data_IF_911090783909
#
_entry.id   IF_911090783909
#
_cell.length_a   1.000
_cell.length_b   1.000
_cell.length_c   1.000
_cell.angle_alpha   90.00
_cell.angle_beta   90.00
_cell.angle_gamma   90.00
#
_symmetry.space_group_name_H-M   'P 1'
#
loop_
_entity.id
_entity.type
_entity.pdbx_description
1 polymer ?
#
# COMPACT_ATOMS: atom_id res chain seq x y z
N UNK A 1 14.96 -20.46 -10.37
CA UNK A 1 15.19 -18.65 -10.32
C UNK A 1 13.54 -18.55 -10.89
N UNK A 2 12.88 -18.32 -10.15
CA UNK A 2 11.71 -17.80 -10.22
C UNK A 2 11.43 -16.40 -10.84
N UNK A 3 11.29 -16.10 -12.05
CA UNK A 3 10.79 -15.00 -12.86
C UNK A 3 9.54 -14.14 -12.08
N UNK A 4 10.27 -13.08 -11.46
CA UNK A 4 9.10 -12.12 -11.28
C UNK A 4 8.86 -11.27 -12.08
N UNK A 5 7.70 -11.55 -13.00
CA UNK A 5 7.01 -10.82 -14.02
C UNK A 5 6.37 -9.52 -13.53
N UNK A 6 6.98 -8.20 -14.14
CA UNK A 6 6.49 -6.93 -13.55
C UNK A 6 4.57 -6.76 -13.69
N UNK A 7 4.14 -7.07 -12.96
CA UNK A 7 2.43 -6.27 -12.84
C UNK A 7 2.41 -4.71 -13.00
N UNK A 8 2.05 -4.40 -14.62
CA UNK A 8 1.89 -2.72 -15.32
C UNK A 8 0.59 -2.71 -14.27
N UNK A 9 0.47 -1.63 -13.43
CA UNK A 9 -0.47 -0.81 -12.67
C UNK A 9 -0.58 0.40 -13.42
N UNK A 10 -1.97 0.18 -14.24
CA UNK A 10 -2.58 1.34 -14.11
C UNK A 10 -3.14 2.03 -13.08
N UNK A 11 -2.54 3.52 -13.55
CA UNK A 11 -3.19 4.44 -12.76
C UNK A 11 -4.18 5.47 -12.78
N UNK A 12 -5.56 4.91 -12.98
CA UNK A 12 -6.67 5.56 -13.53
C UNK A 12 -6.97 6.82 -13.01
N UNK A 13 -7.41 8.26 -13.79
CA UNK A 13 -7.31 9.48 -13.07
C UNK A 13 -8.61 9.87 -12.25
N UNK A 14 -9.18 8.82 -11.39
CA UNK A 14 -10.22 9.09 -10.81
C UNK A 14 -9.77 8.87 -9.07
N UNK A 15 -10.78 9.36 -8.67
CA UNK A 15 -10.96 9.47 -7.12
C UNK A 15 -10.82 7.76 -6.56
N UNK A 16 -9.40 7.53 -5.78
CA UNK A 16 -9.30 6.36 -5.42
C UNK A 16 -10.13 5.66 -3.97
N UNK A 17 -11.57 6.34 -3.92
CA UNK A 17 -11.98 5.92 -3.03
C UNK A 17 -12.86 5.44 -3.36
N UNK A 18 -13.88 6.76 -4.00
CA UNK A 18 -14.95 6.01 -4.84
C UNK A 18 -14.88 6.57 -6.45
N UNK A 19 -14.18 6.41 -7.05
CA UNK A 19 -13.86 6.52 -8.63
C UNK A 19 -14.89 7.39 -9.31
N UNK A 20 -15.23 8.65 -8.35
CA UNK A 20 -15.87 9.71 -8.81
C UNK A 20 -14.75 10.78 -9.84
N UNK A 21 -14.78 11.63 -10.93
CA UNK A 21 -14.10 12.75 -11.20
C UNK A 21 -13.09 12.99 -10.08
N UNK A 22 -11.42 13.48 -10.06
CA UNK A 22 -11.11 14.26 -9.53
C UNK A 22 -11.37 15.49 -9.42
N UNK A 23 -10.90 16.02 -8.38
CA UNK A 23 -11.46 17.84 -8.13
C UNK A 23 -9.76 18.31 -8.19
N UNK A 24 -9.67 19.43 -9.11
CA UNK A 24 -8.45 20.25 -8.87
C UNK A 24 -7.79 20.25 -7.53
N UNK A 25 -9.07 20.72 -6.85
CA UNK A 25 -8.12 21.56 -5.80
C UNK A 25 -7.68 20.29 -4.39
N UNK A 26 -8.41 18.91 -4.28
CA UNK A 26 -7.96 17.98 -3.55
C UNK A 26 -7.56 16.83 -4.65
N UNK A 27 -6.73 16.77 -5.31
CA UNK A 27 -6.45 15.55 -6.35
C UNK A 27 -5.61 14.48 -4.92
N UNK A 28 -5.64 13.17 -5.49
CA UNK A 28 -6.52 12.61 -6.81
C UNK A 28 -7.59 12.62 -5.76
N UNK A 29 -8.35 12.98 -4.82
CA UNK A 29 -9.63 12.97 -4.50
C UNK A 29 -11.04 13.51 -5.38
N UNK A 30 -12.07 13.53 -5.21
CA UNK A 30 -13.01 13.98 -5.38
C UNK A 30 -14.04 14.97 -4.45
N UNK A 31 -12.89 14.69 -3.26
CA UNK A 31 -13.79 15.81 -2.23
C UNK A 31 -13.00 15.43 -1.03
N UNK A 32 -13.04 16.63 0.06
CA UNK A 32 -12.14 16.64 1.12
C UNK A 32 -12.69 15.23 1.71
N UNK A 33 -14.00 14.51 1.94
CA UNK A 33 -14.12 13.70 2.40
C UNK A 33 -13.77 12.06 2.36
N UNK A 34 -13.58 12.21 1.07
CA UNK A 34 -12.51 10.87 0.39
C UNK A 34 -11.22 11.04 0.67
N UNK A 35 -10.61 12.23 1.46
CA UNK A 35 -9.03 12.53 1.47
C UNK A 35 -9.00 11.66 3.08
N UNK A 36 -10.27 12.36 3.71
CA UNK A 36 -10.02 12.16 5.68
C UNK A 36 -10.46 10.54 5.70
N UNK A 37 -11.03 10.01 4.56
CA UNK A 37 -11.87 8.62 4.50
C UNK A 37 -10.22 7.46 3.91
N UNK A 38 -9.57 8.41 3.19
CA UNK A 38 -7.80 7.51 2.95
C UNK A 38 -7.48 7.57 3.87
N UNK A 39 -7.32 8.94 4.63
CA UNK A 39 -6.45 8.97 5.94
C UNK A 39 -6.86 7.71 6.95
N UNK A 40 -8.15 7.82 7.24
CA UNK A 40 -8.67 6.75 8.14
C UNK A 40 -8.02 5.55 7.86
N UNK A 41 -8.62 5.33 6.89
CA UNK A 41 -7.47 3.86 6.45
C UNK A 41 -5.81 3.31 6.39
N UNK A 42 -5.49 4.58 6.65
CA UNK A 42 -4.18 4.30 7.01
C UNK A 42 -3.84 4.14 8.34
N UNK A 43 -4.39 5.08 8.86
CA UNK A 43 -4.64 4.92 10.30
C UNK A 43 -4.72 3.55 11.33
N UNK A 44 -5.79 3.39 10.82
CA UNK A 44 -6.25 2.04 10.96
C UNK A 44 -5.90 0.86 10.48
N UNK A 45 -4.76 1.37 9.85
CA UNK A 45 -3.93 0.18 9.19
C UNK A 45 -4.76 -0.74 8.37
N UNK A 46 -5.59 -0.22 7.23
CA UNK A 46 -6.60 -1.11 6.58
C UNK A 46 -6.02 -1.37 5.27
N UNK A 47 -4.76 -1.16 4.65
CA UNK A 47 -3.97 -1.05 3.39
C UNK A 47 -3.33 -2.42 3.79
N UNK A 48 -3.32 -3.55 2.82
CA UNK A 48 -2.50 -4.52 2.70
C UNK A 48 -1.78 -5.13 1.36
N UNK A 49 -0.59 -5.37 1.88
CA UNK A 49 0.31 -5.52 0.70
C UNK A 49 -0.30 -7.42 0.33
N UNK A 50 -0.81 -8.06 -0.66
CA UNK A 50 -0.38 -9.10 -1.05
C UNK A 50 0.87 -8.98 -1.05
N UNK A 51 1.42 -10.52 -0.55
CA UNK A 51 2.49 -11.64 -0.87
C UNK A 51 2.45 -12.35 -1.44
N UNK A 52 3.28 -12.98 -1.89
CA UNK A 52 3.67 -14.81 -2.19
C UNK A 52 2.85 -15.62 -1.22
N UNK A 53 2.31 -16.67 -0.98
CA UNK A 53 1.83 -17.51 0.37
C UNK A 53 3.09 -17.96 0.42
N UNK A 54 3.39 -17.55 1.80
CA UNK A 54 4.12 -17.77 2.87
C UNK A 54 4.07 -19.75 3.48
N UNK A 55 4.82 -20.76 3.26
CA UNK A 55 5.16 -21.32 4.44
C UNK A 55 4.96 -21.33 5.42
N UNK A 56 4.38 -22.33 6.14
CA UNK A 56 4.55 -21.46 8.17
C UNK A 56 5.76 -21.67 8.24
N UNK A 57 6.67 -22.38 8.26
CA UNK A 57 8.00 -21.74 8.94
C UNK A 57 8.71 -20.13 8.39
N UNK A 58 8.67 -19.93 7.12
CA UNK A 58 9.09 -18.38 6.31
C UNK A 58 8.32 -17.46 7.07
N UNK A 59 7.08 -17.62 7.25
CA UNK A 59 6.72 -16.49 7.89
C UNK A 59 6.87 -15.41 9.13
N UNK A 60 7.70 -16.42 10.37
CA UNK A 60 8.58 -16.25 11.30
C UNK A 60 9.77 -15.76 10.60
N UNK A 61 10.34 -16.02 10.13
CA UNK A 61 11.56 -15.16 9.63
C UNK A 61 11.69 -13.81 8.44
N UNK A 62 10.71 -13.53 8.21
CA UNK A 62 10.06 -12.66 7.39
C UNK A 62 9.72 -11.62 7.87
N UNK A 63 9.24 -11.52 9.29
CA UNK A 63 9.22 -10.28 10.22
C UNK A 63 10.45 -9.84 11.17
N UNK A 64 11.20 -10.73 11.47
CA UNK A 64 12.66 -10.86 12.24
C UNK A 64 13.27 -9.78 10.76
N UNK A 65 13.51 -9.96 9.80
CA UNK A 65 14.00 -9.25 8.95
C UNK A 65 14.25 -7.55 8.51
N UNK A 66 13.93 -6.87 9.93
CA UNK A 66 14.25 -5.08 10.11
C UNK A 66 15.57 -5.07 10.47
N UNK A 67 16.33 -4.90 9.25
CA UNK A 67 18.06 -5.20 9.04
C UNK A 67 18.26 -4.20 10.41
N UNK A 68 18.42 -4.59 11.32
CA UNK A 68 19.28 -3.61 12.26
C UNK A 68 20.34 -2.67 11.70
N UNK A 69 19.75 -1.21 12.15
CA UNK A 69 20.64 -0.07 11.55
C UNK A 69 22.33 -0.18 11.75
N UNK A 70 22.97 -0.07 11.11
CA UNK A 70 24.38 -0.39 10.89
C UNK A 70 25.07 0.71 11.66
N UNK A 71 24.24 1.47 12.83
CA UNK A 71 25.06 2.57 13.74
C UNK A 71 24.12 1.71 15.26
N UNK A 72 25.11 1.21 15.72
CA UNK A 72 24.97 0.78 17.29
C UNK A 72 26.21 0.50 17.44
N UNK A 73 27.69 1.01 17.50
CA UNK A 73 28.58 1.01 18.35
C UNK A 73 29.45 2.79 17.75
#
# INVERSE_FOLDING_TARGET
MTSFEPVSVRVGGGCPICHKPSEPRVRPFCSERCQQLDLGRWLTESYRVSGPPLEEDEAAEAFSQTTPRPDDD
#
